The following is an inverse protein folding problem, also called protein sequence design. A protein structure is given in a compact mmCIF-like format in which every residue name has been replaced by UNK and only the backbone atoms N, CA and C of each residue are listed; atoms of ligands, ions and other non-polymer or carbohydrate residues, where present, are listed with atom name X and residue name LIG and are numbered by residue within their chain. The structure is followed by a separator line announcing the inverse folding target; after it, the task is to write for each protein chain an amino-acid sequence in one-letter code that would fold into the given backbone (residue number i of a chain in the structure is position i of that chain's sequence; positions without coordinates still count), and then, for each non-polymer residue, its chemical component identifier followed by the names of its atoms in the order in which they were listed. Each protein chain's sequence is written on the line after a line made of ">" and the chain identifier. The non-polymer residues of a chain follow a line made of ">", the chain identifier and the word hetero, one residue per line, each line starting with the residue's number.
data_IF_805712275431
#
_entry.id   IF_805712275431
#
_cell.length_a   1.000
_cell.length_b   1.000
_cell.length_c   1.000
_cell.angle_alpha   90.00
_cell.angle_beta   90.00
_cell.angle_gamma   90.00
#
_symmetry.space_group_name_H-M   'P 1'
#
loop_
_entity.id
_entity.type
_entity.pdbx_description
1 polymer ?
#
# COMPACT_ATOMS: atom_id res chain seq x y z
N UNK A 1 -16.20 24.73 49.93
CA UNK A 1 -17.23 24.74 49.13
C UNK A 1 -17.02 25.28 47.65
N UNK A 2 -15.78 25.75 47.58
CA UNK A 2 -14.67 26.90 46.67
C UNK A 2 -14.32 25.43 45.52
N UNK A 3 -13.52 24.16 46.63
CA UNK A 3 -13.34 22.99 45.64
C UNK A 3 -14.12 22.60 44.72
N UNK A 4 -15.40 22.62 44.68
CA UNK A 4 -16.52 21.88 44.02
C UNK A 4 -16.62 22.09 42.65
N UNK A 5 -16.95 23.86 42.78
CA UNK A 5 -17.09 25.14 41.26
C UNK A 5 -16.05 24.07 40.69
N UNK A 6 -14.30 24.50 41.22
CA UNK A 6 -13.33 24.31 40.55
C UNK A 6 -12.64 23.01 39.65
N UNK A 7 -13.71 22.05 40.32
CA UNK A 7 -13.30 20.45 40.44
C UNK A 7 -14.23 20.88 38.90
N UNK A 8 -15.32 21.12 38.98
CA UNK A 8 -16.48 20.62 38.15
C UNK A 8 -16.59 21.52 36.80
N UNK A 9 -15.67 23.02 36.77
CA UNK A 9 -14.71 23.31 35.82
C UNK A 9 -13.52 22.54 34.70
N UNK A 10 -12.89 22.24 35.69
CA UNK A 10 -11.93 21.57 35.41
C UNK A 10 -12.16 20.14 34.83
N UNK A 11 -13.23 19.63 34.88
CA UNK A 11 -13.92 17.98 34.16
C UNK A 11 -14.49 18.58 33.04
N UNK A 12 -14.60 19.82 32.92
CA UNK A 12 -15.74 20.18 31.64
C UNK A 12 -14.67 20.98 30.72
N UNK A 13 -13.29 21.79 31.36
CA UNK A 13 -12.52 22.10 30.36
C UNK A 13 -11.82 20.90 30.09
N UNK A 14 -11.25 19.62 30.70
CA UNK A 14 -10.67 18.11 30.17
C UNK A 14 -11.93 17.90 28.92
N UNK A 15 -13.25 17.42 29.21
CA UNK A 15 -14.04 17.16 28.12
C UNK A 15 -13.36 17.84 26.78
N UNK A 16 -14.11 19.83 26.94
CA UNK A 16 -13.60 20.09 25.71
C UNK A 16 -12.54 19.83 24.99
N UNK A 17 -11.29 19.62 25.72
CA UNK A 17 -9.48 19.50 25.65
C UNK A 17 -9.67 17.71 24.64
N UNK A 18 -10.05 17.13 25.53
CA UNK A 18 -10.05 15.83 24.59
C UNK A 18 -11.24 15.47 23.59
N UNK A 19 -12.42 16.13 23.26
CA UNK A 19 -13.35 16.33 22.27
C UNK A 19 -12.30 17.09 20.73
N UNK A 20 -11.67 18.22 21.39
CA UNK A 20 -10.92 19.17 20.11
C UNK A 20 -9.73 18.27 19.71
N UNK A 21 -9.10 17.17 20.76
CA UNK A 21 -8.00 16.72 20.45
C UNK A 21 -8.31 15.21 19.40
N UNK A 22 -9.41 14.66 20.23
CA UNK A 22 -10.26 13.15 18.99
C UNK A 22 -10.68 14.08 17.54
N UNK A 23 -10.75 15.06 17.43
CA UNK A 23 -11.63 15.81 16.17
C UNK A 23 -9.90 16.28 15.09
N UNK A 24 -8.67 16.53 15.63
CA UNK A 24 -7.71 16.94 14.90
C UNK A 24 -6.72 15.68 14.79
N UNK A 25 -7.17 14.68 15.59
CA UNK A 25 -6.66 13.17 15.33
C UNK A 25 -7.28 12.44 14.39
N UNK A 26 -8.50 12.81 14.42
CA UNK A 26 -9.21 12.18 13.22
C UNK A 26 -8.97 12.76 11.34
N UNK A 27 -9.14 14.12 11.55
CA UNK A 27 -8.43 14.75 9.92
C UNK A 27 -7.10 14.34 9.42
N UNK A 28 -5.97 13.95 10.92
CA UNK A 28 -4.78 14.13 10.27
C UNK A 28 -4.93 12.42 9.89
N UNK A 29 -5.62 11.41 10.84
CA UNK A 29 -5.87 10.14 10.60
C UNK A 29 -5.91 9.71 9.09
N UNK A 30 -6.68 10.52 8.53
CA UNK A 30 -7.07 10.39 7.01
C UNK A 30 -6.12 10.03 5.94
N UNK A 31 -5.55 11.18 6.11
CA UNK A 31 -4.77 11.78 5.04
C UNK A 31 -3.49 11.33 5.28
N UNK A 32 -2.98 10.59 6.82
CA UNK A 32 -1.51 9.97 6.73
C UNK A 32 -2.20 8.59 6.68
N UNK A 33 -3.40 7.81 6.32
CA UNK A 33 -3.48 6.49 6.07
C UNK A 33 -3.33 5.85 4.74
N UNK A 34 -4.15 7.13 3.53
CA UNK A 34 -3.83 6.79 2.26
C UNK A 34 -2.45 7.00 1.80
N UNK A 35 -1.05 7.80 2.63
CA UNK A 35 0.32 8.09 2.39
C UNK A 35 1.12 6.97 2.67
N UNK A 36 0.21 6.88 4.00
CA UNK A 36 1.16 5.23 4.46
C UNK A 36 1.14 4.38 3.59
N UNK A 37 -0.15 3.85 3.29
CA UNK A 37 -0.75 2.58 2.58
C UNK A 37 0.03 3.17 1.11
N UNK A 38 0.12 3.85 0.43
CA UNK A 38 1.10 4.07 -1.02
C UNK A 38 2.22 3.91 -0.74
N UNK A 39 2.56 4.37 0.77
CA UNK A 39 4.11 4.38 0.73
C UNK A 39 4.62 3.09 0.71
N UNK A 40 3.67 2.16 1.50
CA UNK A 40 4.00 0.52 2.00
C UNK A 40 3.85 0.03 0.89
N UNK A 41 2.87 0.43 -0.47
CA UNK A 41 2.64 -0.70 -1.39
C UNK A 41 3.33 -0.75 -2.52
N UNK A 42 3.99 0.84 -2.54
CA UNK A 42 5.12 1.09 -3.39
C UNK A 42 6.37 0.43 -3.19
N UNK A 43 6.67 -0.11 -1.55
CA UNK A 43 7.34 -0.88 -1.38
C UNK A 43 7.79 -2.07 -1.23
N UNK A 44 6.33 -2.85 -0.88
CA UNK A 44 5.92 -4.11 -1.22
C UNK A 44 6.36 -4.52 -2.93
N UNK A 45 5.77 -3.41 -3.58
CA UNK A 45 5.73 -3.57 -5.32
C UNK A 45 7.31 -3.55 -5.89
N UNK A 46 7.86 -2.72 -5.03
CA UNK A 46 9.61 -2.54 -5.76
C UNK A 46 10.32 -3.82 -5.04
N UNK A 47 9.90 -4.46 -4.21
CA UNK A 47 10.48 -5.87 -3.23
C UNK A 47 10.48 -7.23 -4.53
N UNK A 48 8.91 -7.02 -4.76
CA UNK A 48 8.66 -7.84 -5.88
C UNK A 48 9.62 -8.16 -7.18
N UNK A 49 9.55 -6.82 -7.68
CA UNK A 49 10.62 -6.29 -8.92
C UNK A 49 12.04 -6.61 -8.83
N UNK A 50 12.25 -5.84 -7.90
CA UNK A 50 13.49 -6.83 -7.18
C UNK A 50 14.02 -7.94 -7.07
N UNK A 51 12.87 -8.99 -6.55
CA UNK A 51 13.14 -10.55 -5.98
C UNK A 51 12.59 -10.85 -7.79
N UNK A 52 11.98 -10.71 -8.61
CA UNK A 52 11.87 -11.10 -10.47
C UNK A 52 13.46 -10.53 -10.55
N UNK A 53 13.14 -9.71 -10.64
CA UNK A 53 15.32 -9.32 -11.83
C UNK A 53 15.88 -10.04 -10.96
N UNK A 54 15.93 -10.64 -9.86
CA UNK A 54 17.35 -11.29 -8.91
C UNK A 54 16.82 -12.78 -9.71
N UNK A 55 16.10 -13.38 -9.49
CA UNK A 55 15.46 -14.30 -10.15
C UNK A 55 16.21 -14.48 -11.82
N UNK A 56 15.26 -14.42 -12.84
CA UNK A 56 15.69 -13.53 -13.80
C UNK A 56 17.15 -13.55 -14.32
N UNK A 57 18.33 -13.12 -13.45
CA UNK A 57 19.60 -12.73 -13.81
C UNK A 57 20.53 -14.26 -13.17
N UNK A 58 19.59 -15.02 -12.60
CA UNK A 58 20.31 -16.11 -11.98
C UNK A 58 19.53 -17.60 -12.80
N UNK A 59 18.69 -17.24 -13.66
CA UNK A 59 17.86 -18.04 -14.31
C UNK A 59 18.41 -17.49 -15.50
N UNK A 60 19.72 -16.99 -16.56
CA UNK A 60 19.53 -16.97 -17.76
C UNK A 60 18.73 -16.34 -18.37
N UNK A 61 18.14 -15.27 -17.58
CA UNK A 61 17.34 -14.03 -18.41
C UNK A 61 15.58 -14.46 -18.08
N UNK A 62 15.25 -16.37 -17.75
CA UNK A 62 14.19 -16.60 -17.70
C UNK A 62 13.32 -16.01 -16.36
N UNK A 63 11.99 -15.58 -16.52
CA UNK A 63 11.35 -15.18 -15.10
C UNK A 63 10.58 -16.54 -15.07
N UNK A 64 9.88 -16.55 -13.58
CA UNK A 64 9.44 -17.56 -12.98
C UNK A 64 8.33 -18.45 -13.98
N UNK A 65 8.06 -19.47 -14.10
CA UNK A 65 6.73 -19.79 -14.52
C UNK A 65 5.68 -20.86 -14.02
N UNK A 66 4.68 -20.80 -14.06
CA UNK A 66 3.47 -21.87 -13.21
C UNK A 66 2.62 -20.80 -13.29
N UNK A 67 1.24 -21.34 -11.88
CA UNK A 67 0.36 -21.30 -11.50
C UNK A 67 0.96 -19.97 -10.22
N UNK A 68 0.08 -19.59 -10.02
CA UNK A 68 0.38 -18.32 -8.67
C UNK A 68 1.31 -18.63 -7.66
N UNK A 69 1.09 -19.88 -7.31
CA UNK A 69 1.41 -20.69 -5.64
C UNK A 69 2.95 -21.12 -6.48
N UNK A 70 3.30 -21.86 -7.85
CA UNK A 70 4.34 -22.06 -8.36
C UNK A 70 5.44 -20.81 -8.01
N UNK A 71 5.08 -19.67 -8.85
CA UNK A 71 5.98 -18.31 -8.81
C UNK A 71 6.16 -18.04 -7.37
N UNK A 72 5.25 -18.00 -6.39
CA UNK A 72 5.55 -17.49 -5.03
C UNK A 72 6.23 -18.32 -4.27
N UNK A 73 5.89 -19.66 -4.40
CA UNK A 73 7.31 -20.84 -3.55
C UNK A 73 8.30 -20.76 -4.37
N UNK A 74 8.67 -20.78 -5.95
CA UNK A 74 10.11 -20.35 -6.56
C UNK A 74 10.47 -19.54 -5.99
N UNK A 75 9.78 -18.02 -5.32
CA UNK A 75 10.40 -16.36 -5.54
C UNK A 75 10.75 -16.72 -3.57
N UNK A 76 9.89 -17.54 -2.90
CA UNK A 76 10.32 -17.82 -1.53
C UNK A 76 11.37 -18.75 -1.45
N UNK A 77 12.00 -19.51 -2.57
CA UNK A 77 12.53 -20.78 -1.99
C UNK A 77 14.09 -20.32 -1.17
N UNK A 78 13.71 -20.81 0.45
CA UNK A 78 15.07 -20.90 1.35
C UNK A 78 15.08 -19.02 1.52
N UNK A 79 14.32 -18.51 1.27
CA UNK A 79 14.46 -16.71 1.24
C UNK A 79 15.30 -16.46 0.33
N UNK A 80 16.21 -16.88 -0.93
CA UNK A 80 17.06 -16.30 -1.85
C UNK A 80 16.50 -15.45 -3.07
N UNK A 81 15.58 -15.29 -2.79
CA UNK A 81 15.03 -14.03 -3.57
C UNK A 81 13.99 -13.21 -2.78
N UNK A 82 13.29 -13.41 -1.69
CA UNK A 82 12.13 -12.87 -1.40
C UNK A 82 12.05 -13.74 -0.17
N UNK A 83 12.44 -12.95 1.38
CA UNK A 83 12.48 -13.82 2.65
C UNK A 83 10.75 -14.05 3.13
N UNK A 84 9.69 -13.58 3.09
CA UNK A 84 8.66 -13.01 3.03
C UNK A 84 7.93 -12.69 2.23
N UNK A 85 6.57 -13.53 2.19
CA UNK A 85 5.41 -12.80 0.49
C UNK A 85 4.85 -11.56 1.64
N UNK A 86 4.83 -9.99 0.89
CA UNK A 86 4.38 -9.03 1.45
C UNK A 86 2.48 -9.21 1.25
N UNK A 87 2.10 -9.68 2.77
CA UNK A 87 0.99 -9.49 3.15
C UNK A 87 -0.46 -10.18 2.42
N UNK A 88 -0.35 -10.67 1.55
CA UNK A 88 -1.04 -11.62 1.02
C UNK A 88 -1.81 -11.12 -0.10
N UNK A 89 -2.35 -9.59 -0.42
CA UNK A 89 -3.11 -8.64 -0.90
C UNK A 89 -2.47 -8.87 -2.73
N UNK A 90 -1.09 -9.00 -2.99
CA UNK A 90 -0.12 -9.79 -4.05
C UNK A 90 -0.71 -10.39 -5.19
N UNK A 91 -1.16 -10.62 -5.95
CA UNK A 91 -1.11 -11.60 -7.31
C UNK A 91 -0.38 -11.44 -8.01
N UNK A 92 -0.41 -12.75 -9.54
CA UNK A 92 0.42 -12.77 -9.75
C UNK A 92 -0.27 -12.64 -11.35
N UNK A 93 -0.23 -12.48 -12.52
CA UNK A 93 -1.35 -12.97 -13.99
C UNK A 93 0.17 -13.29 -14.80
N UNK A 94 0.04 -13.95 -15.72
CA UNK A 94 0.95 -14.10 -16.21
C UNK A 94 2.19 -13.34 -16.99
N UNK A 95 1.51 -11.92 -17.03
CA UNK A 95 2.66 -10.82 -17.18
C UNK A 95 2.71 -9.83 -16.55
N UNK A 96 2.01 -9.68 -15.21
CA UNK A 96 2.10 -8.92 -14.68
C UNK A 96 1.81 -8.97 -13.12
N UNK A 97 2.52 -8.43 -12.21
CA UNK A 97 2.15 -8.33 -10.29
C UNK A 97 0.67 -7.39 -9.92
N UNK A 98 -0.04 -7.56 -9.36
CA UNK A 98 -0.60 -6.36 -9.03
C UNK A 98 -1.28 -6.57 -7.64
N UNK A 99 -2.05 -6.02 -6.82
CA UNK A 99 -2.65 -6.25 -5.81
C UNK A 99 -4.22 -5.50 -6.05
N UNK A 100 -5.47 -6.74 -5.31
CA UNK A 100 -6.64 -6.17 -5.68
C UNK A 100 -7.07 -5.32 -4.84
N UNK A 101 -6.88 -5.34 -3.64
CA UNK A 101 -7.10 -4.59 -2.55
C UNK A 101 -6.93 -3.35 -2.35
N UNK A 102 -7.15 -2.01 -3.33
CA UNK A 102 -6.23 -0.45 -2.64
C UNK A 102 -7.53 0.31 -2.54
N UNK A 103 -7.51 1.14 -1.72
CA UNK A 103 -8.58 1.78 -1.95
C UNK A 103 -8.35 3.26 -3.03
N UNK A 104 -9.23 4.23 -3.26
CA UNK A 104 -9.05 4.97 -4.47
C UNK A 104 -7.96 5.94 -3.75
N UNK A 105 -8.22 6.67 -2.35
CA UNK A 105 -7.29 7.45 -1.89
C UNK A 105 -6.09 7.44 -2.25
N UNK A 106 -5.33 6.00 -1.11
CA UNK A 106 -3.88 5.29 -1.80
C UNK A 106 -3.56 5.36 -2.77
N UNK A 107 -4.56 4.63 -4.23
CA UNK A 107 -4.16 4.46 -5.35
C UNK A 107 -3.91 6.08 -6.37
N UNK A 108 -4.41 6.76 -6.12
CA UNK A 108 -4.12 8.29 -6.82
C UNK A 108 -2.92 8.74 -5.68
N UNK A 109 -2.67 8.55 -4.22
CA UNK A 109 -1.47 8.48 -3.58
C UNK A 109 -0.25 7.80 -4.61
N UNK A 110 -0.44 6.69 -4.75
CA UNK A 110 0.37 5.48 -5.58
C UNK A 110 0.89 6.98 -6.93
N UNK A 111 -0.12 6.85 -7.47
CA UNK A 111 -0.04 7.74 -9.03
C UNK A 111 0.80 9.11 -8.73
N UNK A 112 0.41 9.77 -8.43
CA UNK A 112 0.86 11.16 -7.96
C UNK A 112 2.37 11.06 -7.46
N UNK A 113 3.09 9.57 -6.32
CA UNK A 113 4.19 9.73 -6.31
C UNK A 113 5.52 9.18 -7.93
N UNK A 114 4.51 8.71 -8.59
CA UNK A 114 4.58 8.13 -9.92
C UNK A 114 4.80 9.39 -10.70
N UNK A 115 4.38 10.55 -10.55
CA UNK A 115 3.75 11.34 -11.66
C UNK A 115 2.95 11.21 -12.57
N UNK A 116 2.06 10.30 -12.12
CA UNK A 116 0.43 10.12 -13.07
C UNK A 116 -0.42 11.36 -11.98
N UNK A 117 -1.23 11.93 -13.12
CA UNK A 117 -2.29 12.41 -12.62
C UNK A 117 -3.62 11.52 -12.58
N UNK A 118 -4.04 11.66 -11.35
CA UNK A 118 -5.46 10.89 -11.54
C UNK A 118 -5.72 8.93 -11.04
N UNK A 119 -6.40 8.21 -11.20
CA UNK A 119 -6.29 6.97 -12.29
C UNK A 119 -7.03 7.24 -12.95
N UNK A 120 -5.67 5.93 -13.88
CA UNK A 120 -6.58 5.62 -14.79
C UNK A 120 -7.09 4.40 -15.49
N UNK A 121 -7.78 3.93 -16.35
CA UNK A 121 -8.28 2.30 -16.48
C UNK A 121 -6.83 1.70 -16.82
N UNK A 122 -7.40 0.58 -16.03
CA UNK A 122 -6.26 -1.01 -16.47
C UNK A 122 -6.41 -0.99 -18.15
N UNK A 123 -6.80 -1.16 -18.43
CA UNK A 123 -7.38 -0.90 -20.26
C UNK A 123 -6.50 -0.20 -21.17
N UNK A 124 -5.86 0.84 -20.32
CA UNK A 124 -5.19 2.25 -21.03
C UNK A 124 -3.63 1.44 -21.51
N UNK A 125 -3.62 1.09 -22.39
CA UNK A 125 -2.51 0.89 -23.29
C UNK A 125 -0.79 1.87 -23.17
N UNK A 126 -1.55 2.86 -22.72
CA UNK A 126 -0.56 3.70 -22.53
C UNK A 126 0.53 3.22 -20.70
N UNK A 127 -0.26 2.82 -20.00
CA UNK A 127 0.26 2.50 -19.27
C UNK A 127 0.94 0.53 -18.93
N UNK A 128 0.43 -0.29 -20.26
CA UNK A 128 0.69 -1.43 -20.20
C UNK A 128 1.97 -2.07 -19.56
N UNK A 129 3.12 -1.51 -19.77
CA UNK A 129 4.33 -1.75 -19.35
C UNK A 129 4.86 -1.04 -18.01
N UNK A 130 3.92 -0.12 -17.58
CA UNK A 130 4.53 0.76 -16.30
C UNK A 130 3.84 0.38 -15.18
N UNK A 131 4.29 0.77 -14.05
CA UNK A 131 4.05 -0.06 -12.91
C UNK A 131 2.84 1.52 -12.66
N UNK A 132 1.58 1.35 -12.23
CA UNK A 132 0.56 2.38 -12.43
C UNK A 132 -0.24 1.36 -11.06
N UNK A 133 -1.19 2.37 -10.26
CA UNK A 133 -2.11 1.75 -9.90
C UNK A 133 -3.27 2.91 -10.91
N UNK A 134 -4.14 1.19 -11.21
CA UNK A 134 -5.69 1.17 -11.97
C UNK A 134 -6.66 1.14 -11.68
N UNK A 135 -7.77 1.79 -12.32
CA UNK A 135 -9.08 1.11 -11.56
C UNK A 135 -9.54 -0.18 -12.81
N UNK A 136 -10.16 -0.67 -11.98
CA UNK A 136 -10.83 -2.34 -13.25
C UNK A 136 -12.42 -1.58 -13.29
N UNK A 137 -12.82 -1.94 -14.62
CA UNK A 137 -14.45 -1.52 -15.14
C UNK A 137 -15.19 -2.69 -14.21
#
# INVERSE_FOLDING_TARGET
>A
MFSLIVTILAIALVAVLAVATLLYLKDAGKGSSAAAQSARYLQEGSQLVGALELYKLHNDGQMPTGDEQQIKDTLLQDGKYLKAWPQESWRFSTDYAFRAEVSSEACAAVNKKLGIEGVPQCSDTAYEAKSVCCAID
#
